data_IF_528092443244
#
_entry.id   IF_528092443244
#
_cell.length_a   1.000
_cell.length_b   1.000
_cell.length_c   1.000
_cell.angle_alpha   90.00
_cell.angle_beta   90.00
_cell.angle_gamma   90.00
#
_symmetry.space_group_name_H-M   'P 1'
#
loop_
_entity.id
_entity.type
_entity.pdbx_description
1 polymer ?
#
# COMPACT_ATOMS: atom_id res chain seq x y z
N UNK A 1 -6.36 -32.97 -4.73
CA UNK A 1 -7.17 -31.51 -3.84
C UNK A 1 -5.31 -31.88 -2.89
N UNK A 2 -4.82 -31.36 -2.99
CA UNK A 2 -3.47 -31.60 -1.69
C UNK A 2 -4.20 -30.62 -0.26
N UNK A 3 -4.29 -31.52 0.44
CA UNK A 3 -4.24 -30.42 1.30
C UNK A 3 -2.84 -30.03 2.34
N UNK A 4 -2.42 -29.05 1.80
CA UNK A 4 -1.65 -28.59 2.48
C UNK A 4 -1.62 -28.08 3.90
N UNK A 5 -1.32 -28.77 4.54
CA UNK A 5 -0.93 -29.21 6.12
C UNK A 5 0.17 -28.45 6.69
N UNK A 6 -0.28 -27.01 7.00
CA UNK A 6 0.88 -26.18 7.45
C UNK A 6 1.26 -26.38 8.80
N UNK A 7 2.11 -27.48 8.78
CA UNK A 7 2.64 -28.28 10.02
C UNK A 7 4.28 -27.55 10.48
N UNK A 8 4.21 -26.27 10.02
CA UNK A 8 5.44 -25.50 10.37
C UNK A 8 5.59 -25.04 12.14
N UNK A 9 5.99 -25.46 12.67
CA UNK A 9 6.75 -25.38 13.74
C UNK A 9 7.33 -24.08 14.25
N UNK A 10 6.53 -22.96 14.36
CA UNK A 10 7.61 -21.67 14.76
C UNK A 10 8.12 -22.04 16.05
N UNK A 11 9.06 -21.63 16.03
CA UNK A 11 9.84 -21.36 17.06
C UNK A 11 9.67 -19.89 18.28
N UNK A 12 9.44 -18.72 17.55
CA UNK A 12 9.04 -17.57 17.85
C UNK A 12 8.42 -16.40 16.79
N UNK A 13 7.74 -15.54 17.24
CA UNK A 13 7.20 -14.70 16.89
C UNK A 13 7.52 -13.44 16.69
N UNK A 14 7.67 -12.59 15.82
CA UNK A 14 8.73 -11.26 15.81
C UNK A 14 7.55 -10.27 15.43
N UNK A 15 7.22 -9.46 15.91
CA UNK A 15 6.64 -8.07 15.94
C UNK A 15 7.18 -6.92 15.91
N UNK A 16 7.44 -6.10 14.70
CA UNK A 16 7.83 -5.41 14.13
C UNK A 16 7.08 -4.25 13.55
N UNK A 17 8.06 -3.00 12.83
CA UNK A 17 7.27 -2.44 12.22
C UNK A 17 7.06 -2.28 10.80
N UNK A 18 5.95 -2.41 9.80
CA UNK A 18 6.10 -2.70 8.69
C UNK A 18 6.75 -1.36 7.90
N UNK A 19 7.94 -1.64 6.75
CA UNK A 19 8.49 -0.71 5.74
C UNK A 19 7.36 -0.26 4.83
N UNK A 20 7.54 0.39 3.83
CA UNK A 20 6.86 0.93 2.59
C UNK A 20 6.82 -0.26 1.90
N UNK A 21 8.44 -0.77 1.42
CA UNK A 21 8.56 -1.89 0.92
C UNK A 21 7.78 -3.45 1.27
N UNK A 22 7.61 -3.17 2.30
CA UNK A 22 6.60 -4.72 3.09
C UNK A 22 5.37 -4.41 2.44
N UNK A 23 4.53 -3.14 2.76
CA UNK A 23 3.25 -3.00 2.23
C UNK A 23 3.32 -3.39 0.99
N UNK A 24 4.29 -2.84 0.32
CA UNK A 24 3.76 -2.99 -1.18
C UNK A 24 4.06 -4.31 -1.64
N UNK A 25 5.54 -5.30 -1.34
CA UNK A 25 5.17 -6.58 -1.51
C UNK A 25 4.20 -7.65 -1.12
N UNK A 26 3.40 -7.11 0.34
CA UNK A 26 1.86 -7.94 0.75
C UNK A 26 1.16 -7.85 -0.64
N UNK A 27 0.93 -6.75 -1.08
CA UNK A 27 -0.06 -6.37 -2.54
C UNK A 27 0.21 -6.67 -3.80
N UNK A 28 1.51 -7.19 -3.88
CA UNK A 28 2.44 -7.67 -4.80
C UNK A 28 3.32 -8.89 -4.56
N UNK A 29 2.53 -10.09 -4.34
CA UNK A 29 3.56 -11.41 -4.26
C UNK A 29 5.00 -11.64 -4.79
N UNK A 30 4.72 -11.59 -6.34
CA UNK A 30 5.80 -11.59 -6.97
C UNK A 30 7.19 -11.15 -6.27
N UNK A 31 6.95 -9.77 -5.78
CA UNK A 31 8.09 -8.95 -4.96
C UNK A 31 8.18 -9.44 -3.75
N UNK A 32 7.65 -10.38 -2.80
CA UNK A 32 7.86 -11.18 -1.85
C UNK A 32 8.99 -11.91 -1.57
N UNK A 33 9.74 -11.09 -0.24
CA UNK A 33 11.42 -11.89 -0.28
C UNK A 33 12.66 -11.06 -1.11
N UNK A 34 12.68 -10.73 -2.26
CA UNK A 34 12.78 -9.94 -3.12
C UNK A 34 13.62 -8.33 -2.42
N UNK A 35 14.50 -8.02 -2.67
CA UNK A 35 15.04 -6.40 -2.57
C UNK A 35 14.82 -5.67 -3.53
N UNK A 36 13.71 -4.28 -3.34
CA UNK A 36 13.76 -3.69 -4.21
C UNK A 36 13.66 -2.25 -3.81
N UNK A 37 13.62 -1.23 -4.48
CA UNK A 37 13.66 0.02 -4.15
C UNK A 37 12.22 0.68 -4.04
N UNK A 38 11.54 1.63 -3.72
CA UNK A 38 10.21 1.69 -3.60
C UNK A 38 10.43 3.55 -4.33
N UNK A 39 10.36 4.05 -5.29
CA UNK A 39 10.14 5.59 -5.60
C UNK A 39 9.04 6.15 -5.25
N UNK A 40 8.93 7.55 -4.38
CA UNK A 40 7.87 7.36 -4.50
C UNK A 40 6.69 8.78 -5.23
N UNK A 41 8.15 9.27 -6.41
CA UNK A 41 7.99 10.02 -7.85
C UNK A 41 7.65 8.99 -8.84
N UNK A 42 8.24 7.81 -8.96
CA UNK A 42 7.71 6.56 -10.08
C UNK A 42 6.96 5.75 -9.26
N UNK A 43 6.11 5.71 -8.62
CA UNK A 43 4.57 4.87 -8.13
C UNK A 43 4.27 3.85 -8.84
N UNK A 44 4.62 3.84 -10.64
CA UNK A 44 3.67 2.66 -10.80
C UNK A 44 4.43 1.36 -11.13
N UNK A 45 6.04 1.46 -11.18
CA UNK A 45 6.89 0.26 -11.30
C UNK A 45 8.13 0.32 -10.69
N UNK A 46 8.57 -0.67 -10.15
CA UNK A 46 9.86 -0.75 -9.16
C UNK A 46 10.71 -1.79 -10.16
N UNK A 47 12.27 -1.60 -9.74
CA UNK A 47 13.49 -2.78 -10.18
C UNK A 47 13.58 -3.71 -9.19
N UNK A 48 13.84 -4.69 -9.73
CA UNK A 48 14.06 -5.91 -8.49
C UNK A 48 15.51 -6.90 -9.26
N UNK A 49 16.09 -7.22 -8.58
CA UNK A 49 17.22 -8.57 -8.81
C UNK A 49 16.20 -9.85 -8.90
N UNK A 50 16.38 -10.54 -9.64
CA UNK A 50 15.41 -12.18 -10.08
C UNK A 50 16.97 -12.84 -9.65
N UNK A 51 16.52 -14.52 -9.24
CA UNK A 51 17.52 -15.55 -9.00
C UNK A 51 18.33 -15.61 -9.54
N UNK A 52 18.67 -15.44 -11.03
CA UNK A 52 19.54 -15.46 -11.95
C UNK A 52 20.72 -14.17 -12.35
N UNK A 53 20.48 -12.48 -11.38
CA UNK A 53 20.79 -11.72 -11.38
C UNK A 53 20.64 -10.71 -11.77
N UNK A 54 19.69 -11.00 -12.43
CA UNK A 54 18.83 -9.92 -14.13
C UNK A 54 18.43 -9.15 -13.42
N UNK A 55 18.36 -7.83 -13.76
CA UNK A 55 17.81 -6.40 -13.44
C UNK A 55 16.08 -6.78 -13.87
N UNK A 56 14.86 -7.00 -13.08
CA UNK A 56 13.90 -6.98 -13.68
C UNK A 56 12.62 -5.57 -13.48
N UNK A 57 12.59 -5.06 -14.21
CA UNK A 57 11.34 -4.01 -14.23
C UNK A 57 9.75 -4.65 -14.06
N UNK A 58 9.09 -4.20 -12.78
CA UNK A 58 7.91 -4.53 -12.49
C UNK A 58 6.91 -3.70 -12.50
N UNK A 59 5.49 -4.12 -12.92
CA UNK A 59 4.75 -2.83 -12.83
C UNK A 59 3.88 -3.04 -11.68
N UNK A 60 3.86 -2.19 -10.69
CA UNK A 60 3.34 -2.28 -9.63
C UNK A 60 1.66 -2.45 -9.45
N UNK A 61 1.11 -3.39 -8.95
CA UNK A 61 -0.71 -3.36 -9.17
C UNK A 61 -1.08 -3.42 -7.50
N UNK A 62 -2.01 -3.43 -7.45
CA UNK A 62 -2.99 -3.12 -5.82
C UNK A 62 -2.77 -2.12 -5.37
N UNK A 63 -2.37 -0.73 -5.74
CA UNK A 63 -2.76 0.64 -5.61
C UNK A 63 -4.37 0.76 -5.42
N UNK A 64 -4.89 1.39 -4.39
CA UNK A 64 -6.07 2.10 -4.60
C UNK A 64 -6.01 3.59 -4.34
N UNK A 65 -6.47 4.16 -5.78
CA UNK A 65 -5.98 5.54 -6.36
C UNK A 65 -7.25 6.29 -6.33
N UNK A 66 -8.50 6.05 -5.69
CA UNK A 66 -9.74 6.40 -5.49
C UNK A 66 -10.35 6.40 -4.14
N UNK A 67 -11.08 6.71 -3.54
CA UNK A 67 -11.46 6.76 -2.15
C UNK A 67 -13.04 5.74 -2.15
N UNK A 68 -13.79 6.14 -3.25
CA UNK A 68 -14.88 5.39 -3.46
C UNK A 68 -14.88 3.89 -3.48
N UNK A 69 -16.01 3.54 -2.79
CA UNK A 69 -16.38 2.12 -2.37
C UNK A 69 -16.84 1.26 -3.73
N UNK A 70 -18.73 1.77 -4.00
CA UNK A 70 -19.71 0.86 -4.66
C UNK A 70 -20.15 2.06 -5.04
N UNK A 71 -20.29 2.15 -6.65
CA UNK A 71 -21.41 2.91 -7.56
C UNK A 71 -22.85 2.80 -6.69
N UNK A 72 -23.37 3.80 -6.18
CA UNK A 72 -24.45 3.72 -5.87
C UNK A 72 -25.66 3.07 -6.82
N UNK A 73 -25.82 3.45 -7.92
CA UNK A 73 -26.55 3.43 -8.65
C UNK A 73 -26.50 1.81 -9.49
N UNK A 74 -25.26 1.47 -9.79
CA UNK A 74 -25.08 0.07 -10.29
C UNK A 74 -25.11 -0.59 -9.11
N UNK A 75 -24.45 -0.55 -7.57
CA UNK A 75 -23.99 -1.29 -6.84
C UNK A 75 -22.56 -2.40 -7.01
N UNK A 76 -21.85 -1.66 -7.71
CA UNK A 76 -20.55 -2.45 -8.29
C UNK A 76 -19.71 -1.74 -7.72
N UNK A 77 -18.45 -2.13 -7.53
CA UNK A 77 -16.86 -2.02 -7.10
C UNK A 77 -16.76 -0.94 -7.89
N UNK A 78 -16.34 0.84 -7.81
CA UNK A 78 -15.86 1.28 -8.47
C UNK A 78 -14.23 1.07 -8.81
N UNK A 79 -14.00 1.11 -9.88
CA UNK A 79 -12.72 0.74 -10.64
C UNK A 79 -11.51 1.55 -9.66
N UNK A 80 -10.30 1.07 -9.34
CA UNK A 80 -9.09 2.05 -8.52
C UNK A 80 -9.58 2.00 -7.14
N UNK A 81 -10.92 1.79 -6.84
CA UNK A 81 -11.55 2.34 -5.66
C UNK A 81 -11.12 0.94 -4.24
N UNK A 82 -11.60 1.41 -3.52
CA UNK A 82 -11.33 0.80 -2.20
C UNK A 82 -12.00 -1.19 -2.41
N UNK A 83 -12.80 -1.13 -3.46
CA UNK A 83 -13.62 -2.63 -3.35
C UNK A 83 -13.28 -3.01 -5.04
N UNK A 84 -12.12 -2.29 -5.71
CA UNK A 84 -11.77 -2.89 -6.69
C UNK A 84 -12.06 -3.90 -7.11
N UNK A 85 -12.35 -4.66 -8.10
CA UNK A 85 -12.25 -6.25 -8.35
C UNK A 85 -10.99 -6.27 -9.28
N UNK A 86 -10.47 -5.33 -9.69
CA UNK A 86 -8.96 -5.94 -10.27
C UNK A 86 -8.18 -5.58 -9.44
N UNK A 87 -8.13 -5.13 -8.04
CA UNK A 87 -7.46 -5.31 -6.80
C UNK A 87 -7.41 -6.26 -6.08
N UNK A 88 -8.95 -6.40 -5.97
CA UNK A 88 -9.00 -7.66 -4.72
C UNK A 88 -9.77 -8.71 -5.21
N UNK A 89 -10.24 -8.95 -6.62
CA UNK A 89 -10.52 -9.92 -7.19
C UNK A 89 -12.00 -9.91 -7.56
N UNK A 90 -12.68 -10.88 -8.14
CA UNK A 90 -13.80 -10.71 -8.12
C UNK A 90 -15.05 -11.02 -7.13
N UNK A 91 -16.32 -10.37 -7.38
CA UNK A 91 -17.31 -10.15 -6.09
C UNK A 91 -17.68 -11.59 -6.18
N UNK A 92 -18.10 -12.33 -7.29
CA UNK A 92 -18.61 -13.31 -7.70
C UNK A 92 -17.69 -14.78 -8.31
N UNK A 93 -17.86 -16.19 -7.74
CA UNK A 93 -16.97 -16.68 -8.20
C UNK A 93 -16.84 -17.24 -9.94
N UNK A 94 -15.70 -16.96 -10.43
CA UNK A 94 -15.54 -16.99 -11.69
C UNK A 94 -16.20 -15.88 -12.70
N UNK A 95 -16.94 -15.10 -12.14
CA UNK A 95 -17.69 -13.89 -12.90
C UNK A 95 -16.36 -12.48 -12.85
N UNK A 96 -16.47 -11.70 -14.13
CA UNK A 96 -15.81 -10.66 -13.88
C UNK A 96 -16.83 -9.97 -14.12
N UNK A 97 -16.30 -8.15 -13.72
CA UNK A 97 -17.30 -7.57 -13.52
C UNK A 97 -17.84 -6.68 -14.72
N UNK A 98 -17.46 -7.06 -15.96
CA UNK A 98 -18.36 -6.77 -17.01
C UNK A 98 -18.88 -8.06 -17.58
N UNK A 99 -19.61 -8.85 -17.00
CA UNK A 99 -20.43 -9.83 -16.75
C UNK A 99 -20.05 -10.75 -18.29
N UNK A 100 -19.01 -10.96 -19.37
CA UNK A 100 -18.66 -11.26 -20.38
C UNK A 100 -18.01 -12.57 -20.59
N UNK A 101 -17.00 -12.91 -19.10
CA UNK A 101 -17.30 -14.03 -18.61
C UNK A 101 -17.75 -14.50 -17.71
N UNK A 102 -18.68 -16.02 -17.92
CA UNK A 102 -19.04 -16.38 -17.21
C UNK A 102 -18.86 -18.02 -17.29
N UNK A 103 -18.39 -18.79 -16.77
CA UNK A 103 -18.19 -20.19 -16.63
C UNK A 103 -17.63 -20.48 -17.73
N UNK A 104 -16.27 -19.58 -17.40
CA UNK A 104 -15.03 -20.03 -18.52
C UNK A 104 -14.05 -20.97 -17.39
N UNK A 105 -13.95 -21.89 -17.70
CA UNK A 105 -13.04 -23.18 -16.36
C UNK A 105 -11.72 -22.92 -16.61
N UNK A 106 -11.10 -21.62 -17.03
CA UNK A 106 -9.77 -21.20 -17.11
C UNK A 106 -9.55 -20.72 -16.12
N UNK A 107 -8.67 -21.45 -14.88
CA UNK A 107 -8.88 -20.35 -13.64
C UNK A 107 -7.89 -19.61 -13.85
N UNK A 108 -7.59 -18.01 -12.99
CA UNK A 108 -6.55 -17.46 -13.30
C UNK A 108 -6.16 -16.48 -14.55
N UNK A 109 -7.15 -16.99 -15.38
CA UNK A 109 -7.56 -15.99 -16.33
C UNK A 109 -7.92 -14.52 -16.46
N UNK A 110 -7.26 -13.64 -17.12
CA UNK A 110 -7.46 -11.72 -17.14
C UNK A 110 -8.53 -11.68 -18.13
N UNK A 111 -9.52 -11.06 -17.75
CA UNK A 111 -10.44 -10.39 -18.56
C UNK A 111 -10.53 -9.52 -19.60
N UNK A 112 -10.04 -9.35 -20.73
CA UNK A 112 -9.79 -8.71 -21.55
C UNK A 112 -10.09 -7.26 -21.47
N UNK A 113 -11.56 -7.39 -21.16
CA UNK A 113 -12.37 -6.30 -21.28
C UNK A 113 -12.20 -5.21 -20.19
N UNK A 114 -12.32 -6.21 -18.71
CA UNK A 114 -12.25 -5.18 -17.70
C UNK A 114 -11.59 -5.52 -16.88
N UNK A 115 -10.13 -6.58 -17.21
CA UNK A 115 -8.54 -6.71 -16.51
C UNK A 115 -8.96 -7.37 -15.12
N UNK A 116 -10.11 -7.80 -14.70
CA UNK A 116 -10.81 -8.56 -13.50
C UNK A 116 -10.31 -10.27 -13.50
N UNK A 117 -9.28 -10.79 -12.74
CA UNK A 117 -8.69 -11.67 -13.12
C UNK A 117 -10.58 -12.97 -12.57
N UNK A 118 -10.43 -14.53 -12.98
CA UNK A 118 -11.49 -14.92 -13.27
C UNK A 118 -10.76 -16.18 -12.25
N UNK A 119 -11.31 -16.32 -10.91
CA UNK A 119 -11.14 -16.79 -10.04
C UNK A 119 -12.12 -16.74 -8.60
N UNK A 120 -12.04 -17.67 -8.12
CA UNK A 120 -12.84 -17.39 -6.63
C UNK A 120 -12.81 -16.20 -5.63
N UNK A 121 -14.16 -15.91 -5.49
CA UNK A 121 -14.58 -14.49 -4.55
C UNK A 121 -13.80 -14.50 -3.31
N UNK A 122 -13.18 -15.91 -2.98
CA UNK A 122 -12.31 -16.25 -1.58
C UNK A 122 -11.43 -15.12 -1.72
N UNK A 123 -10.69 -15.25 -2.64
CA UNK A 123 -9.10 -14.19 -3.19
C UNK A 123 -9.06 -12.61 -2.39
N UNK A 124 -10.40 -12.33 -2.31
CA UNK A 124 -10.97 -11.01 -1.42
C UNK A 124 -10.39 -10.78 -0.15
N UNK A 125 -10.39 -12.13 0.41
CA UNK A 125 -9.88 -12.27 1.69
C UNK A 125 -8.28 -12.27 1.64
N UNK A 126 -7.90 -12.35 1.04
CA UNK A 126 -5.84 -12.72 1.12
C UNK A 126 -5.57 -11.70 0.34
N UNK A 127 -6.09 -11.41 -0.32
CA UNK A 127 -5.40 -10.13 -0.96
C UNK A 127 -5.29 -8.78 -0.34
N UNK A 128 -4.02 -8.24 -0.36
CA UNK A 128 -3.83 -6.71 0.26
C UNK A 128 -3.88 -5.70 -1.49
N UNK A 129 -4.07 -4.39 -0.79
CA UNK A 129 -4.03 -3.80 -1.51
C UNK A 129 -3.08 -2.30 -0.87
N UNK A 130 -2.87 -1.25 -1.22
CA UNK A 130 -2.37 -0.11 -0.76
C UNK A 130 -2.62 1.24 -1.24
N UNK A 131 -2.35 1.91 -0.46
CA UNK A 131 -2.81 3.75 -0.64
C UNK A 131 -1.27 4.53 -0.27
N UNK A 132 -0.79 4.71 -1.86
CA UNK A 132 0.51 5.95 -1.72
C UNK A 132 -0.02 7.05 -1.43
N UNK A 133 0.58 7.19 0.10
CA UNK A 133 0.63 8.88 -0.01
C UNK A 133 1.23 9.85 -0.51
N UNK A 134 0.95 11.20 -0.96
CA UNK A 134 1.35 12.00 -1.52
C UNK A 134 2.69 12.31 -0.88
N UNK A 135 2.84 12.37 0.61
CA UNK A 135 3.84 13.00 1.37
C UNK A 135 3.96 11.96 2.50
N UNK A 136 4.71 11.67 3.54
CA UNK A 136 4.80 11.00 4.69
C UNK A 136 3.91 11.64 6.01
N UNK A 137 3.11 10.72 6.40
CA UNK A 137 2.62 11.08 7.05
C UNK A 137 2.51 10.55 8.67
N UNK A 138 2.32 11.37 10.23
CA UNK A 138 3.24 10.67 11.14
C UNK A 138 2.08 10.15 11.65
N UNK A 139 2.41 8.81 12.65
CA UNK A 139 1.52 7.72 12.81
C UNK A 139 1.13 8.45 14.28
N UNK A 140 -0.03 8.33 14.11
CA UNK A 140 -0.99 8.34 15.48
C UNK A 140 -0.73 8.03 17.10
N UNK A 141 -0.09 6.63 16.87
CA UNK A 141 0.57 6.18 18.28
C UNK A 141 1.78 6.87 18.72
N UNK A 142 2.62 7.24 17.78
CA UNK A 142 3.57 7.94 18.31
C UNK A 142 3.46 9.80 18.46
N UNK A 143 2.02 10.30 17.80
CA UNK A 143 2.10 12.07 17.97
C UNK A 143 1.27 11.92 19.38
N UNK A 144 -0.26 10.82 19.46
CA UNK A 144 -1.33 11.47 20.04
C UNK A 144 -1.38 10.78 21.40
N UNK A 145 -0.37 9.32 22.00
CA UNK A 145 -0.41 9.11 23.33
C UNK A 145 0.49 9.86 23.78
N UNK A 146 0.09 9.91 25.39
CA UNK A 146 0.38 10.87 26.12
C UNK A 146 1.37 9.91 27.54
N UNK A 147 2.36 10.45 27.52
CA UNK A 147 3.26 11.26 26.88
C UNK A 147 3.50 11.04 24.90
N UNK A 148 3.70 11.83 24.46
CA UNK A 148 3.91 12.25 23.08
C UNK A 148 5.15 11.57 22.38
N UNK A 149 5.51 10.20 22.00
CA UNK A 149 7.05 10.00 21.77
C UNK A 149 7.69 10.92 20.59
N UNK A 150 7.05 11.45 19.67
CA UNK A 150 7.54 12.47 18.84
C UNK A 150 7.81 13.78 19.55
N UNK A 151 7.07 14.71 20.47
CA UNK A 151 6.99 15.50 21.10
C UNK A 151 8.55 15.43 22.26
N UNK A 152 8.36 14.22 22.70
CA UNK A 152 9.97 14.10 23.93
C UNK A 152 11.07 14.09 22.99
N UNK A 153 11.00 13.27 21.81
CA UNK A 153 11.92 13.41 20.56
C UNK A 153 12.86 14.90 20.32
N UNK A 154 11.98 15.34 20.04
CA UNK A 154 11.71 16.74 19.74
C UNK A 154 12.18 17.92 20.36
N UNK A 155 12.04 17.66 21.80
CA UNK A 155 12.24 18.67 23.30
C UNK A 155 11.31 19.48 22.81
N UNK A 156 10.02 19.49 22.11
CA UNK A 156 8.64 20.10 21.50
C UNK A 156 7.26 19.62 22.56
N UNK A 157 6.52 20.84 22.51
CA UNK A 157 5.57 20.94 23.17
C UNK A 157 4.62 19.94 22.33
N UNK A 158 3.33 19.04 22.74
CA UNK A 158 2.45 17.98 22.27
C UNK A 158 1.91 19.18 21.31
N UNK A 159 1.66 20.48 21.40
CA UNK A 159 0.63 21.10 20.75
C UNK A 159 1.07 21.81 19.71
N UNK A 160 2.68 21.88 19.78
CA UNK A 160 3.62 23.02 18.86
C UNK A 160 3.61 21.56 17.86
N UNK A 161 4.23 20.30 17.79
CA UNK A 161 4.09 19.42 17.33
C UNK A 161 2.91 18.71 16.42
N UNK A 162 1.94 18.99 17.32
CA UNK A 162 0.63 18.61 16.55
C UNK A 162 0.13 19.87 15.34
N UNK A 163 0.15 20.87 15.68
CA UNK A 163 0.59 22.35 14.92
C UNK A 163 1.15 22.66 13.55
N UNK A 164 2.51 21.83 13.88
CA UNK A 164 2.97 21.36 12.74
C UNK A 164 2.86 20.04 11.76
N UNK A 165 2.57 18.77 12.44
CA UNK A 165 2.03 17.78 11.55
C UNK A 165 0.80 17.75 11.04
N UNK A 166 -0.42 19.10 11.27
CA UNK A 166 -1.60 19.24 10.86
C UNK A 166 -1.73 20.66 9.92
N UNK A 167 -0.42 20.58 9.84
CA UNK A 167 0.11 22.20 8.60
C UNK A 167 -0.38 23.56 9.41
N UNK A 168 -0.70 23.58 10.12
CA UNK A 168 -1.16 24.81 11.28
C UNK A 168 0.11 25.89 11.18
N UNK A 169 1.35 25.09 11.48
CA UNK A 169 2.59 25.77 11.78
C UNK A 169 3.85 25.19 10.68
N UNK A 170 4.61 26.41 10.61
CA UNK A 170 6.11 25.88 10.12
C UNK A 170 7.18 25.61 11.12
N UNK A 171 8.15 24.72 10.88
CA UNK A 171 9.68 24.49 11.64
C UNK A 171 10.37 24.92 10.69
N UNK A 172 11.51 25.85 10.92
CA UNK A 172 12.86 26.36 11.03
C UNK A 172 13.66 25.06 11.00
N UNK A 173 14.00 24.52 9.39
CA UNK A 173 15.24 23.27 9.63
C UNK A 173 16.25 24.03 9.40
N UNK A 174 16.86 25.31 8.32
CA UNK A 174 17.55 25.60 8.16
C UNK A 174 17.88 27.02 8.24
N UNK A 175 18.47 27.94 8.51
CA UNK A 175 18.71 29.52 8.54
C UNK A 175 20.03 29.67 7.41
N UNK A 176 19.93 30.92 6.32
CA UNK A 176 20.58 31.33 6.03
C UNK A 176 21.37 32.23 6.15
N UNK A 177 23.05 31.41 6.98
CA UNK A 177 23.43 32.78 7.47
C UNK A 177 24.14 34.02 6.67
N UNK A 178 24.08 33.64 5.55
CA UNK A 178 24.65 34.45 4.49
C UNK A 178 24.31 36.19 4.34
N UNK A 179 23.01 37.00 5.43
CA UNK A 179 22.31 37.86 5.85
C UNK A 179 23.13 38.53 6.87
N UNK A 180 23.89 37.66 7.33
CA UNK A 180 24.42 37.99 8.99
C UNK A 180 24.86 39.80 9.02
N UNK A 181 24.60 40.56 7.80
CA UNK A 181 25.02 41.74 7.79
C UNK A 181 23.96 43.07 8.37
N UNK A 182 22.46 42.21 8.14
CA UNK A 182 21.42 43.06 8.53
C UNK A 182 20.82 42.61 9.96
N UNK A 183 21.32 42.33 10.63
CA UNK A 183 21.09 41.99 12.28
C UNK A 183 22.05 42.93 13.74
N UNK A 184 22.85 44.42 12.84
CA UNK A 184 23.23 45.01 13.75
C UNK A 184 22.75 46.22 13.82
#
# INVERSE_FOLDING_TARGET
MENIVYNKKYKYIQIGIASSEDVISWANPVLRGKKFTYDPLHREKVTYIDEDGNSVEYMLKGEVKKPETINYRTQRPERDGLFCEVIFGPEKDFQCACGKSRKNIDNHKICEKCGVEITESKVRRERMGYIALATPVVHTWYLRNTPSKIAILLDMKTREVEDIVYYASHVITEVNTDDEEDLN
#
